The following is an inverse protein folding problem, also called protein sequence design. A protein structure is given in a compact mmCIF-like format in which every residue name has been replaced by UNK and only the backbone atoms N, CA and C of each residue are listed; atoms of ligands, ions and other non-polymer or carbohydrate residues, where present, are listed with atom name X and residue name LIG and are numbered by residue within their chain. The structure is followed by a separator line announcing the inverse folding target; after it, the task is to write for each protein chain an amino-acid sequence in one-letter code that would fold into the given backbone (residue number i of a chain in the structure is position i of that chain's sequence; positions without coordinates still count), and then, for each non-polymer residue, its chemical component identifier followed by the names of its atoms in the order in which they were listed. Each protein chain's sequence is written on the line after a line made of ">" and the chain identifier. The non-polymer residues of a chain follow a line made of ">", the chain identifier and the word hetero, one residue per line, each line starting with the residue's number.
data_IF_290016816214
#
_entry.id   IF_290016816214
#
_cell.length_a   1.000
_cell.length_b   1.000
_cell.length_c   1.000
_cell.angle_alpha   90.00
_cell.angle_beta   90.00
_cell.angle_gamma   90.00
#
_symmetry.space_group_name_H-M   'P 1'
#
loop_
_entity.id
_entity.type
_entity.pdbx_description
1 polymer ?
#
# COMPACT_ATOMS: atom_id res chain seq x y z
N UNK A 1 -11.16 26.43 -6.66
CA UNK A 1 -10.00 25.26 -6.90
C UNK A 1 -10.44 24.50 -5.44
N UNK A 2 -10.29 23.67 -5.52
CA UNK A 2 -10.44 22.59 -4.16
C UNK A 2 -9.00 23.06 -3.35
N UNK A 3 -9.12 23.61 -2.15
CA UNK A 3 -8.11 23.86 -1.23
C UNK A 3 -6.96 22.17 -1.19
N UNK A 4 -6.07 22.71 -1.67
CA UNK A 4 -4.51 21.83 -1.36
C UNK A 4 -4.83 21.33 0.07
N UNK A 5 -4.95 19.86 0.86
CA UNK A 5 -4.48 19.30 2.06
C UNK A 5 -3.17 19.77 2.42
N UNK A 6 -3.63 20.80 3.66
CA UNK A 6 -2.01 21.37 4.41
C UNK A 6 -0.85 20.56 4.67
N UNK A 7 0.48 20.31 4.20
CA UNK A 7 1.61 19.68 4.43
C UNK A 7 1.60 19.40 6.17
N UNK A 8 0.57 19.95 6.71
CA UNK A 8 0.68 20.08 8.43
C UNK A 8 -0.84 19.27 8.42
N UNK A 9 -1.31 18.92 8.08
CA UNK A 9 -2.86 18.06 8.08
C UNK A 9 -1.96 16.93 8.93
N UNK A 10 -2.11 17.12 10.26
CA UNK A 10 -2.02 15.58 10.77
C UNK A 10 -3.57 14.65 10.93
N UNK A 11 -4.46 14.59 10.11
CA UNK A 11 -5.74 13.53 10.01
C UNK A 11 -4.87 12.58 8.81
N UNK A 12 -5.82 11.45 8.66
CA UNK A 12 -5.38 10.32 7.58
C UNK A 12 -5.88 11.37 6.35
N UNK A 13 -5.29 11.34 5.20
CA UNK A 13 -4.92 10.91 3.78
C UNK A 13 -4.70 9.74 2.78
N UNK A 14 -5.61 9.04 3.45
CA UNK A 14 -5.52 7.81 2.75
C UNK A 14 -6.30 7.06 2.08
N UNK A 15 -6.87 6.73 0.95
CA UNK A 15 -7.66 6.10 0.02
C UNK A 15 -7.65 4.57 0.18
N UNK A 16 -8.61 4.18 0.13
CA UNK A 16 -8.91 2.60 -0.05
C UNK A 16 -8.94 2.20 -1.70
N UNK A 17 -7.94 1.29 -2.17
CA UNK A 17 -8.64 0.08 -3.24
C UNK A 17 -8.23 -1.44 -3.35
N UNK A 18 -8.83 -1.75 -3.69
CA UNK A 18 -8.88 -3.52 -4.18
C UNK A 18 -9.17 -3.68 -5.39
N UNK A 19 -7.96 -4.61 -5.91
CA UNK A 19 -7.78 -4.97 -7.23
C UNK A 19 -8.07 -6.21 -7.02
N UNK A 20 -9.46 -6.89 -7.86
CA UNK A 20 -9.50 -8.16 -8.25
C UNK A 20 -9.05 -8.68 -9.18
N UNK A 21 -8.09 -10.31 -9.24
CA UNK A 21 -7.53 -10.72 -10.24
C UNK A 21 -7.92 -11.78 -10.27
N UNK A 22 -8.48 -13.15 -11.30
CA UNK A 22 -9.16 -14.25 -11.09
C UNK A 22 -7.87 -15.23 -10.59
N UNK A 23 -7.79 -16.07 -9.56
CA UNK A 23 -6.48 -17.01 -9.46
C UNK A 23 -5.49 -17.32 -10.64
N UNK A 24 -6.43 -18.00 -11.41
CA UNK A 24 -5.85 -18.94 -12.41
C UNK A 24 -5.08 -17.87 -13.27
N UNK A 25 -5.41 -16.49 -13.81
CA UNK A 25 -5.06 -15.56 -14.46
C UNK A 25 -3.75 -15.01 -13.56
N UNK A 26 -3.63 -14.91 -12.28
CA UNK A 26 -2.61 -14.29 -11.73
C UNK A 26 -1.69 -15.73 -11.68
N UNK A 27 -1.66 -16.80 -11.21
CA UNK A 27 -0.37 -18.22 -11.52
C UNK A 27 -0.22 -18.42 -13.17
N UNK A 28 -1.58 -17.76 -13.54
CA UNK A 28 -0.57 -18.15 -15.39
C UNK A 28 0.51 -17.67 -16.00
N UNK A 29 1.14 -17.82 -16.94
CA UNK A 29 2.52 -17.33 -17.62
C UNK A 29 2.51 -15.83 -17.31
N UNK A 30 1.68 -15.34 -17.60
CA UNK A 30 1.37 -13.92 -17.55
C UNK A 30 0.92 -12.74 -16.25
N UNK A 31 1.04 -13.78 -15.61
CA UNK A 31 -0.39 -13.21 -14.21
C UNK A 31 0.56 -12.48 -13.40
N UNK A 32 2.37 -12.03 -13.66
CA UNK A 32 2.29 -10.78 -13.05
C UNK A 32 2.43 -9.63 -13.91
N UNK A 33 2.26 -9.47 -15.32
CA UNK A 33 2.26 -8.63 -16.15
C UNK A 33 0.73 -8.38 -15.83
N UNK A 34 0.00 -8.86 -16.22
CA UNK A 34 -1.39 -8.38 -16.01
C UNK A 34 -1.65 -7.88 -14.33
N UNK A 35 -0.98 -8.48 -13.43
CA UNK A 35 -1.09 -7.78 -12.05
C UNK A 35 -0.55 -6.31 -11.97
N UNK A 36 0.42 -5.86 -12.75
CA UNK A 36 1.59 -4.47 -12.76
C UNK A 36 0.24 -3.70 -13.96
N UNK A 37 -0.34 -4.49 -15.02
CA UNK A 37 -1.40 -3.27 -16.15
C UNK A 37 -2.35 -3.05 -14.87
N UNK A 38 -3.07 -4.16 -14.37
CA UNK A 38 -4.15 -3.39 -13.69
C UNK A 38 -4.48 -2.87 -12.30
N UNK A 39 -2.95 -2.92 -11.24
CA UNK A 39 -2.61 -2.01 -10.29
C UNK A 39 -2.01 -0.79 -10.69
N UNK A 40 -1.61 -0.32 -12.20
CA UNK A 40 -0.91 0.85 -12.77
C UNK A 40 -2.31 1.27 -12.62
N UNK A 41 -3.15 0.74 -13.83
CA UNK A 41 -4.20 1.12 -14.64
C UNK A 41 -5.16 1.96 -13.12
N UNK A 42 -5.16 1.11 -12.27
CA UNK A 42 -6.43 1.74 -11.54
C UNK A 42 -5.60 2.83 -10.64
N UNK A 43 -4.01 2.89 -10.04
CA UNK A 43 -3.41 4.05 -9.62
C UNK A 43 -3.78 5.22 -10.37
N UNK A 44 -3.29 5.41 -11.99
CA UNK A 44 -3.66 6.42 -13.16
C UNK A 44 -5.08 7.10 -13.20
N UNK A 45 -5.39 5.89 -12.96
CA UNK A 45 -7.03 6.41 -12.95
C UNK A 45 -7.75 7.16 -11.75
N UNK A 46 -7.54 6.84 -10.67
CA UNK A 46 -7.94 7.66 -9.85
C UNK A 46 -6.73 9.15 -9.77
N UNK A 47 -5.51 8.67 -10.10
CA UNK A 47 -4.95 10.25 -9.78
C UNK A 47 -5.50 10.74 -10.80
N UNK A 48 -5.83 10.54 -12.20
CA UNK A 48 -6.45 12.08 -13.01
C UNK A 48 -8.35 12.06 -12.81
N UNK A 49 -8.48 11.21 -11.73
CA UNK A 49 -10.17 11.40 -11.31
C UNK A 49 -10.19 11.97 -10.33
N UNK A 50 -10.38 12.84 -9.75
CA UNK A 50 -10.99 13.58 -8.09
C UNK A 50 -12.01 12.71 -7.28
N UNK A 51 -13.06 12.29 -8.54
CA UNK A 51 -14.50 11.55 -8.18
C UNK A 51 -14.32 10.23 -7.70
N UNK A 52 -13.03 9.46 -8.57
CA UNK A 52 -12.75 8.12 -8.51
C UNK A 52 -12.21 8.05 -6.95
N UNK A 53 -11.72 8.86 -6.19
CA UNK A 53 -10.30 8.46 -5.35
C UNK A 53 -11.31 8.25 -3.91
N UNK A 54 -12.49 9.04 -4.10
CA UNK A 54 -13.43 8.36 -2.77
C UNK A 54 -14.38 7.82 -2.90
N UNK A 55 -14.78 7.13 -4.11
CA UNK A 55 -15.78 6.12 -4.82
C UNK A 55 -16.07 5.10 -4.21
N UNK A 56 -16.89 5.05 -3.60
CA UNK A 56 -17.39 4.19 -2.49
C UNK A 56 -16.85 4.01 -1.16
N UNK A 57 -16.40 4.97 -0.54
CA UNK A 57 -15.78 5.31 0.84
C UNK A 57 -16.67 5.05 2.32
N UNK A 58 -18.01 5.25 1.57
CA UNK A 58 -18.91 4.98 2.45
C UNK A 58 -18.88 3.55 3.00
N UNK A 59 -17.97 2.59 1.88
CA UNK A 59 -18.11 0.69 2.04
C UNK A 59 -16.61 0.49 2.38
N UNK A 60 -15.92 1.55 2.36
CA UNK A 60 -14.40 1.12 2.79
C UNK A 60 -14.27 -0.03 3.72
N UNK A 61 -14.70 0.40 5.21
CA UNK A 61 -14.43 -0.27 6.06
C UNK A 61 -15.09 -1.69 5.99
N UNK A 62 -16.49 -1.81 5.62
CA UNK A 62 -17.33 -3.13 5.75
C UNK A 62 -16.14 -4.20 5.11
N UNK A 63 -15.91 -3.30 3.56
CA UNK A 63 -15.39 -4.35 2.72
C UNK A 63 -14.24 -4.81 3.26
N UNK A 64 -13.36 -4.05 3.65
CA UNK A 64 -12.07 -4.66 4.41
C UNK A 64 -12.34 -5.78 5.14
N UNK A 65 -13.23 -5.68 6.45
CA UNK A 65 -13.97 -6.16 7.36
C UNK A 65 -14.58 -7.67 6.74
N UNK A 66 -15.30 -7.44 6.39
CA UNK A 66 -15.75 -8.73 5.25
C UNK A 66 -14.32 -9.76 4.62
N UNK A 67 -13.58 -8.84 4.13
CA UNK A 67 -11.96 -9.97 3.74
C UNK A 67 -11.46 -9.97 4.51
N UNK A 68 -11.53 -9.56 5.49
CA UNK A 68 -10.61 -9.65 7.14
C UNK A 68 -10.99 -11.06 7.74
N UNK A 69 -12.62 -11.13 8.03
CA UNK A 69 -13.65 -12.61 7.99
C UNK A 69 -13.80 -13.28 7.43
N UNK A 70 -13.14 -13.34 6.13
CA UNK A 70 -13.57 -14.78 5.32
C UNK A 70 -11.93 -15.58 6.01
N UNK A 71 -12.46 -16.94 6.33
CA UNK A 71 -11.45 -17.52 6.26
C UNK A 71 -10.55 -18.40 5.52
N UNK A 72 -10.59 -17.54 4.18
CA UNK A 72 -10.03 -17.57 3.26
C UNK A 72 -9.63 -16.41 2.00
N UNK A 73 -9.07 -15.12 3.09
CA UNK A 73 -8.33 -14.24 2.49
C UNK A 73 -7.59 -14.32 1.56
N UNK A 74 -8.06 -14.43 0.31
CA UNK A 74 -6.63 -13.85 -0.64
C UNK A 74 -5.97 -13.11 -1.62
N UNK A 75 -6.24 -12.27 -0.63
CA UNK A 75 -5.47 -10.31 -0.94
C UNK A 75 -4.10 -10.62 0.04
N UNK A 76 -3.34 -9.86 -0.83
CA UNK A 76 -2.38 -9.19 -0.01
C UNK A 76 -2.34 -7.33 0.02
N UNK A 77 -2.09 -7.09 1.33
CA UNK A 77 -2.35 -5.68 1.13
C UNK A 77 -0.13 -5.52 1.43
N UNK A 78 -0.03 -3.92 1.42
CA UNK A 78 0.99 -3.20 1.32
C UNK A 78 1.02 -2.53 2.18
N UNK A 79 1.97 -2.40 3.31
CA UNK A 79 2.13 -1.44 4.33
C UNK A 79 3.45 -0.72 4.29
N UNK A 80 3.08 0.25 4.21
CA UNK A 80 4.53 1.19 3.86
C UNK A 80 4.62 2.35 2.70
N UNK A 81 5.37 3.37 2.21
CA UNK A 81 5.76 3.75 1.38
C UNK A 81 7.04 4.21 0.63
N UNK A 82 7.72 4.30 -0.31
CA UNK A 82 9.33 4.69 -0.35
C UNK A 82 9.12 6.19 -0.28
N UNK A 83 8.19 6.88 -0.27
CA UNK A 83 7.96 8.35 0.36
C UNK A 83 8.76 8.82 1.84
N UNK A 84 8.43 7.48 3.04
CA UNK A 84 8.48 7.34 4.19
C UNK A 84 9.83 6.89 4.06
N UNK A 85 11.30 7.92 4.49
CA UNK A 85 12.41 6.88 5.16
C UNK A 85 12.70 7.15 6.38
N UNK A 86 11.94 6.25 7.31
CA UNK A 86 12.36 6.33 8.84
C UNK A 86 13.97 5.91 8.86
N UNK A 87 14.02 5.00 8.04
CA UNK A 87 15.44 4.61 8.06
C UNK A 87 16.34 5.93 8.05
N UNK A 88 16.17 7.04 7.68
CA UNK A 88 17.44 7.82 7.48
C UNK A 88 17.20 9.03 9.31
N UNK A 89 16.37 8.52 9.77
CA UNK A 89 16.06 8.97 11.05
C UNK A 89 17.01 9.16 11.97
N UNK A 90 18.09 10.09 12.43
CA UNK A 90 18.82 10.11 12.98
C UNK A 90 18.83 10.99 14.51
N UNK A 91 18.68 10.32 15.35
CA UNK A 91 18.47 11.72 16.73
C UNK A 91 19.92 11.49 17.70
N UNK A 92 21.07 11.30 17.04
CA UNK A 92 22.48 11.76 17.36
C UNK A 92 23.20 10.54 17.49
N UNK A 93 22.70 9.11 17.31
CA UNK A 93 23.16 7.91 16.98
C UNK A 93 23.60 7.08 16.03
N UNK A 94 23.66 7.85 14.69
CA UNK A 94 23.55 7.47 13.59
C UNK A 94 21.90 6.83 13.18
N UNK A 95 21.65 6.65 11.56
CA UNK A 95 20.81 6.42 10.93
C UNK A 95 19.77 4.90 11.93
N UNK A 96 18.77 4.92 11.55
CA UNK A 96 18.31 3.41 12.37
C UNK A 96 18.79 2.34 11.77
N UNK A 97 19.04 1.44 12.46
CA UNK A 97 19.68 0.47 11.54
C UNK A 97 18.73 -0.69 10.85
N UNK A 98 17.43 -0.63 11.07
CA UNK A 98 16.72 -1.62 10.61
C UNK A 98 15.29 -1.01 11.14
N UNK A 99 13.98 -1.25 9.77
CA UNK A 99 12.82 -0.74 10.35
C UNK A 99 12.11 -2.31 10.32
N UNK A 100 10.83 -2.19 11.53
CA UNK A 100 9.80 -3.22 11.60
C UNK A 100 8.68 -2.57 11.82
N UNK A 101 7.86 -3.01 10.56
CA UNK A 101 6.12 -2.63 10.91
C UNK A 101 5.32 -3.75 11.65
N UNK A 102 5.68 -3.70 12.57
CA UNK A 102 4.85 -5.08 13.70
C UNK A 102 3.66 -4.91 13.88
N UNK A 103 2.75 -4.07 13.13
CA UNK A 103 1.47 -4.25 13.09
C UNK A 103 0.86 -5.39 11.88
N UNK A 104 2.45 -5.19 10.73
CA UNK A 104 1.63 -6.44 10.02
C UNK A 104 1.13 -7.84 10.46
N UNK A 105 1.78 -8.11 11.57
CA UNK A 105 1.28 -9.68 12.14
C UNK A 105 -0.24 -9.95 12.41
N UNK A 106 -0.46 -8.60 13.01
CA UNK A 106 -2.18 -8.57 13.06
C UNK A 106 -3.16 -8.61 11.65
N UNK A 107 -2.36 -8.80 10.82
CA UNK A 107 -3.40 -8.30 9.41
C UNK A 107 -3.22 -9.63 8.57
N UNK A 108 -2.17 -10.44 8.86
CA UNK A 108 -2.04 -12.20 8.56
C UNK A 108 -1.37 -12.31 6.83
N UNK A 109 -1.95 -11.06 5.94
CA UNK A 109 -2.02 -11.24 4.72
C UNK A 109 -1.32 -9.49 4.08
N UNK A 110 -0.43 -9.32 4.79
CA UNK A 110 0.18 -7.99 4.62
C UNK A 110 1.53 -8.07 4.11
N UNK A 111 2.15 -7.35 3.07
CA UNK A 111 3.86 -7.09 3.74
C UNK A 111 4.26 -5.75 3.50
N UNK A 112 5.35 -5.56 4.10
CA UNK A 112 5.86 -3.55 4.77
C UNK A 112 6.50 -4.32 3.19
N UNK A 113 6.63 -2.48 2.80
CA UNK A 113 7.40 -2.13 2.01
C UNK A 113 8.34 -0.88 2.25
N UNK A 114 9.77 -0.52 2.43
CA UNK A 114 10.31 0.27 2.71
C UNK A 114 11.59 0.76 1.76
N UNK A 115 12.62 2.00 1.81
CA UNK A 115 13.53 1.75 0.96
C UNK A 115 14.78 1.17 1.74
N UNK A 116 15.47 0.40 1.13
CA UNK A 116 16.97 -0.16 1.29
C UNK A 116 17.68 0.56 1.62
N UNK A 117 18.28 0.23 2.65
CA UNK A 117 19.85 1.12 3.36
C UNK A 117 21.24 0.43 2.34
N UNK A 118 21.21 -0.42 1.60
CA UNK A 118 22.10 -0.24 0.38
C UNK A 118 22.30 0.92 -0.34
N UNK A 119 23.46 1.52 -0.40
CA UNK A 119 24.29 2.80 -0.87
C UNK A 119 24.03 2.77 -2.84
N UNK A 120 23.75 1.13 -3.19
CA UNK A 120 23.45 1.39 -4.62
C UNK A 120 22.09 1.41 -4.82
N UNK A 121 21.17 1.66 -4.16
CA UNK A 121 19.64 1.85 -3.72
C UNK A 121 18.93 0.42 -3.60
N UNK A 122 17.21 0.73 -3.78
CA UNK A 122 17.05 -0.78 -3.82
C UNK A 122 15.68 -0.72 -2.69
N UNK A 123 14.40 -1.72 -2.36
CA UNK A 123 13.39 -1.99 -1.90
C UNK A 123 13.76 -3.09 -0.61
N UNK A 124 13.65 -2.63 0.37
CA UNK A 124 13.01 -3.68 1.59
C UNK A 124 11.81 -4.00 1.71
N UNK A 125 11.34 -5.31 1.51
CA UNK A 125 10.45 -6.29 1.78
C UNK A 125 10.18 -7.13 2.74
N UNK A 126 9.41 -7.02 3.56
CA UNK A 126 9.02 -8.12 4.96
C UNK A 126 7.89 -8.28 5.38
#
# INVERSE_FOLDING_TARGET
>A
MDPIILDNYFGNCLGFRLVKIEHRQLVGGKGFVILVEVVAEDIKNRLNNKHEVLRGAENWISNIRELKGSKSMRGLGVSGSLKFDFSDVDFGWGKARKLEVVSIDGDHYSMSLSKSRDPNGGLEVG
#
